data_IF_280996273609
#
_entry.id   IF_280996273609
#
_cell.length_a   1.000
_cell.length_b   1.000
_cell.length_c   1.000
_cell.angle_alpha   90.00
_cell.angle_beta   90.00
_cell.angle_gamma   90.00
#
_symmetry.space_group_name_H-M   'P 1'
#
loop_
_entity.id
_entity.type
_entity.pdbx_description
1 polymer ?
#
# COMPACT_ATOMS: atom_id res chain seq x y z
N UNK A 1 31.64 -7.68 -11.59
CA UNK A 1 31.22 -7.88 -10.50
C UNK A 1 30.02 -6.71 -10.38
N UNK A 2 28.98 -6.66 -10.68
CA UNK A 2 27.77 -5.42 -10.11
C UNK A 2 26.76 -5.96 -9.27
N UNK A 3 27.04 -4.67 -8.40
CA UNK A 3 26.19 -5.13 -7.34
C UNK A 3 24.81 -5.06 -7.76
N UNK A 4 23.68 -6.31 -7.23
CA UNK A 4 22.41 -6.31 -7.47
C UNK A 4 22.26 -4.51 -6.34
N UNK A 5 21.21 -3.95 -7.37
CA UNK A 5 20.51 -2.77 -7.07
C UNK A 5 19.42 -3.10 -5.77
N UNK A 6 19.77 -2.96 -4.91
CA UNK A 6 18.98 -3.04 -3.48
C UNK A 6 17.23 -2.62 -4.05
N UNK A 7 16.49 -3.94 -4.34
CA UNK A 7 15.10 -3.36 -4.86
C UNK A 7 14.38 -3.05 -3.34
N UNK A 8 14.10 -1.65 -3.35
CA UNK A 8 13.06 -0.80 -2.42
C UNK A 8 11.87 -1.22 -3.41
N UNK A 9 11.17 -1.94 -2.43
CA UNK A 9 9.72 -2.30 -2.26
C UNK A 9 9.28 -1.23 -2.26
N UNK A 10 8.54 -0.47 -2.93
CA UNK A 10 7.89 1.02 -3.62
C UNK A 10 6.54 0.35 -2.28
N UNK A 11 5.48 0.86 -1.49
CA UNK A 11 4.44 0.85 -1.09
C UNK A 11 3.44 0.62 -2.05
N UNK A 12 2.71 -0.14 -2.15
CA UNK A 12 1.28 -0.42 -3.14
C UNK A 12 0.49 0.63 -2.74
N UNK A 13 -0.12 1.75 -3.57
CA UNK A 13 -0.53 3.02 -3.19
C UNK A 13 -1.56 2.46 -2.90
N UNK A 14 -2.37 1.50 -2.06
CA UNK A 14 -3.07 0.57 -1.57
C UNK A 14 -3.52 -0.11 -0.26
N UNK A 15 -1.93 -0.48 0.08
CA UNK A 15 -2.09 -1.30 0.57
C UNK A 15 -1.34 -0.64 2.09
N UNK A 16 -1.63 0.08 2.40
CA UNK A 16 -1.23 0.63 3.90
C UNK A 16 -1.90 0.42 5.04
N UNK A 17 -1.70 -0.67 6.01
CA UNK A 17 -2.61 -1.16 7.02
C UNK A 17 -2.57 -0.41 7.63
N UNK A 18 -3.48 0.20 7.93
CA UNK A 18 -4.67 0.75 8.88
C UNK A 18 -5.87 0.87 8.90
N UNK A 19 -6.47 0.08 9.77
CA UNK A 19 -7.88 -0.08 9.93
C UNK A 19 -7.90 0.90 10.95
N UNK A 20 -8.92 2.14 10.68
CA UNK A 20 -10.06 2.16 9.21
C UNK A 20 -9.62 2.89 8.25
N UNK A 21 -9.32 2.35 6.87
CA UNK A 21 -9.14 3.35 5.77
C UNK A 21 -10.76 3.55 5.82
N UNK A 22 -11.90 3.20 5.89
CA UNK A 22 -13.44 4.07 6.19
C UNK A 22 -13.62 4.48 6.90
N UNK A 23 -14.69 5.27 6.94
CA UNK A 23 -15.69 6.17 7.82
C UNK A 23 -16.99 5.31 7.41
N UNK A 24 -17.33 4.67 8.21
CA UNK A 24 -18.79 3.89 8.64
C UNK A 24 -19.37 4.89 9.49
N UNK A 25 -20.94 5.51 9.17
CA UNK A 25 -21.80 6.57 10.41
C UNK A 25 -22.85 5.72 10.27
N UNK A 26 -22.99 5.29 11.37
CA UNK A 26 -24.70 5.10 11.32
C UNK A 26 -26.09 6.23 11.52
N UNK A 27 -26.37 6.28 10.71
CA UNK A 27 -27.73 7.44 10.60
C UNK A 27 -28.71 7.15 11.38
N UNK A 28 -29.64 8.33 11.60
CA UNK A 28 -31.12 7.96 12.22
C UNK A 28 -31.89 6.99 11.21
N UNK A 29 -32.58 5.70 11.58
CA UNK A 29 -32.98 4.59 11.06
C UNK A 29 -32.11 3.42 10.90
N UNK A 30 -30.96 3.45 11.09
CA UNK A 30 -30.23 2.15 11.28
C UNK A 30 -29.62 1.72 9.77
N UNK A 31 -29.42 2.70 8.92
CA UNK A 31 -28.27 2.40 7.83
C UNK A 31 -27.48 2.95 8.20
N UNK A 32 -26.08 2.02 7.49
CA UNK A 32 -24.92 2.09 7.52
C UNK A 32 -24.36 2.47 6.31
N UNK A 33 -23.73 3.68 6.61
CA UNK A 33 -22.69 4.53 4.78
C UNK A 33 -21.94 4.75 5.72
N UNK A 34 -20.90 4.03 4.11
CA UNK A 34 -19.56 4.44 3.87
C UNK A 34 -19.80 5.81 3.44
N UNK A 35 -18.51 6.85 3.89
CA UNK A 35 -18.28 7.79 3.60
C UNK A 35 -17.29 8.08 2.62
N UNK A 36 -17.30 8.48 1.61
CA UNK A 36 -16.05 8.48 0.45
C UNK A 36 -15.65 9.77 0.70
N UNK A 37 -13.90 9.64 0.39
CA UNK A 37 -13.40 10.57 -0.35
C UNK A 37 -13.86 11.57 -1.38
N UNK A 38 -13.30 12.68 -1.62
CA UNK A 38 -13.15 13.80 -2.50
C UNK A 38 -13.14 12.86 -3.75
N UNK A 39 -12.59 12.09 -4.11
CA UNK A 39 -12.44 11.21 -5.34
C UNK A 39 -13.21 10.17 -5.24
N UNK A 40 -14.07 10.18 -4.49
CA UNK A 40 -15.23 8.92 -4.62
C UNK A 40 -14.98 7.79 -3.95
N UNK A 41 -13.22 7.32 -3.51
CA UNK A 41 -12.82 6.60 -3.23
C UNK A 41 -13.25 5.87 -1.10
N UNK A 42 -13.71 5.08 -1.08
CA UNK A 42 -14.27 4.65 0.36
C UNK A 42 -12.53 4.21 1.36
N UNK A 43 -11.82 4.24 0.45
CA UNK A 43 -10.37 4.04 1.23
C UNK A 43 -9.51 5.55 1.94
N UNK A 44 -8.71 5.80 2.51
CA UNK A 44 -7.29 6.50 2.78
C UNK A 44 -6.41 6.18 3.19
N UNK A 45 -5.36 6.41 2.04
CA UNK A 45 -3.93 5.55 1.63
C UNK A 45 -3.33 6.09 3.12
N UNK A 46 -3.35 5.11 4.16
CA UNK A 46 -2.24 5.67 5.63
C UNK A 46 -0.76 5.75 5.32
N UNK A 47 -0.67 7.29 5.08
CA UNK A 47 0.00 7.80 4.33
C UNK A 47 0.62 9.00 4.80
N UNK A 48 1.47 9.38 5.76
CA UNK A 48 2.23 10.87 6.45
C UNK A 48 3.20 11.23 5.81
N UNK A 49 3.38 12.77 5.44
CA UNK A 49 4.74 12.95 4.57
C UNK A 49 4.37 14.51 5.70
N UNK A 50 5.70 14.62 6.15
CA UNK A 50 5.97 15.96 6.90
C UNK A 50 6.90 16.66 5.97
N UNK A 51 6.09 17.86 6.21
CA UNK A 51 7.09 18.97 5.43
C UNK A 51 7.30 19.82 6.21
N UNK A 52 8.16 20.78 5.54
CA UNK A 52 8.62 22.32 5.66
C UNK A 52 7.47 23.61 6.72
N UNK A 53 8.12 23.66 7.79
CA UNK A 53 7.04 24.62 8.66
C UNK A 53 6.03 24.34 9.45
N UNK A 54 5.83 22.58 9.64
CA UNK A 54 5.38 22.49 10.66
C UNK A 54 3.96 21.79 9.77
N UNK A 55 4.49 21.63 8.40
CA UNK A 55 3.29 21.61 7.54
C UNK A 55 3.18 19.55 7.19
N UNK A 56 1.54 19.42 7.31
CA UNK A 56 1.96 17.89 7.19
C UNK A 56 0.29 17.53 6.04
N UNK A 57 0.90 16.88 4.83
CA UNK A 57 0.12 16.18 4.22
C UNK A 57 -0.12 14.83 4.39
N UNK A 58 -1.76 13.97 4.01
CA UNK A 58 -2.18 12.89 4.77
C UNK A 58 -2.81 12.11 3.14
N UNK A 59 -2.83 11.10 3.83
CA UNK A 59 -3.81 10.19 2.28
C UNK A 59 -2.56 9.97 0.47
N UNK A 60 -3.35 10.40 -0.28
CA UNK A 60 -3.18 10.60 -1.28
C UNK A 60 -2.01 11.84 -1.78
N UNK A 61 -2.83 13.08 -1.15
CA UNK A 61 -1.24 13.46 -0.98
C UNK A 61 0.31 13.69 -0.33
N UNK A 62 -0.17 12.96 0.91
CA UNK A 62 0.95 12.65 1.04
C UNK A 62 1.84 11.26 0.43
N UNK A 63 0.80 10.65 -0.37
CA UNK A 63 1.68 9.22 -0.89
C UNK A 63 2.18 10.04 -2.48
N UNK A 64 1.39 11.11 -2.97
CA UNK A 64 2.49 11.59 -4.16
C UNK A 64 3.73 12.53 -4.07
N UNK A 65 3.90 12.37 -2.92
CA UNK A 65 4.90 13.08 -2.26
C UNK A 65 6.53 12.07 -1.94
N UNK A 66 5.43 11.17 -1.45
CA UNK A 66 6.65 10.09 -1.14
C UNK A 66 7.86 9.79 -2.21
N UNK A 67 8.05 9.89 -2.81
CA UNK A 67 9.14 9.63 -4.03
C UNK A 67 10.43 11.24 -4.15
N UNK A 68 9.19 12.19 -3.70
CA UNK A 68 10.19 13.51 -3.53
C UNK A 68 10.64 13.76 -1.98
N UNK A 69 9.88 12.69 -0.61
CA UNK A 69 10.26 13.23 0.31
C UNK A 69 10.01 12.16 1.18
N UNK A 70 10.98 10.78 0.37
CA UNK A 70 10.57 9.53 0.85
C UNK A 70 11.51 9.52 2.65
N UNK A 71 12.28 10.17 2.98
CA UNK A 71 12.53 10.02 4.21
C UNK A 71 11.96 10.44 5.56
N UNK A 72 10.77 11.58 5.07
CA UNK A 72 9.86 12.25 6.09
C UNK A 72 8.38 11.73 5.63
N UNK A 73 8.36 10.81 4.73
CA UNK A 73 7.10 9.93 4.65
C UNK A 73 6.69 9.26 5.22
N UNK A 74 5.79 8.64 6.15
CA UNK A 74 5.66 7.31 6.89
C UNK A 74 4.38 6.85 6.24
N UNK A 75 4.59 5.43 6.25
CA UNK A 75 3.73 4.33 5.89
C UNK A 75 3.17 3.13 6.38
N UNK A 76 2.94 2.40 6.71
CA UNK A 76 2.80 1.34 7.36
C UNK A 76 2.79 1.73 8.91
N UNK A 77 2.53 2.60 9.45
CA UNK A 77 2.96 3.11 11.30
C UNK A 77 2.04 1.94 11.87
N UNK A 78 1.11 1.09 11.94
CA UNK A 78 0.47 0.20 11.99
C UNK A 78 1.53 -1.23 12.42
N UNK A 79 2.59 -1.37 11.75
CA UNK A 79 3.36 -2.42 11.58
C UNK A 79 4.55 -2.00 13.19
N UNK A 80 4.48 -0.88 13.48
CA UNK A 80 5.19 -0.18 14.51
C UNK A 80 4.43 -0.14 15.99
N UNK A 81 3.35 0.42 15.79
CA UNK A 81 2.60 0.96 16.95
C UNK A 81 2.63 -0.04 18.18
N UNK A 82 2.97 0.25 19.20
CA UNK A 82 3.03 -0.53 20.95
C UNK A 82 4.44 -1.53 20.33
N UNK A 83 5.19 -1.56 19.62
CA UNK A 83 6.51 -2.51 19.44
C UNK A 83 7.40 -1.75 19.92
N UNK A 84 8.50 -2.49 20.38
CA UNK A 84 9.61 -1.82 21.21
C UNK A 84 10.60 -2.22 20.07
N UNK A 85 11.26 -1.14 20.01
CA UNK A 85 12.58 -0.51 19.17
C UNK A 85 13.41 -1.81 18.98
N UNK A 86 13.77 -2.81 19.79
CA UNK A 86 14.59 -3.31 20.17
C UNK A 86 14.31 -4.80 19.59
N UNK A 87 12.67 -4.94 19.34
CA UNK A 87 11.97 -6.19 18.42
C UNK A 87 12.54 -6.87 17.35
N UNK A 88 12.91 -7.46 17.03
CA UNK A 88 13.65 -7.94 15.57
C UNK A 88 12.68 -7.86 14.29
N UNK A 89 11.46 -8.17 14.98
CA UNK A 89 10.07 -7.76 14.08
C UNK A 89 10.23 -6.35 13.63
N UNK A 90 10.80 -5.58 14.10
CA UNK A 90 10.49 -3.93 13.88
C UNK A 90 12.04 -3.61 13.16
N UNK A 91 13.13 -4.46 13.27
CA UNK A 91 14.53 -4.02 12.39
C UNK A 91 14.45 -4.78 11.18
N UNK A 92 13.82 -5.53 11.04
CA UNK A 92 13.24 -6.14 9.83
C UNK A 92 12.17 -5.65 8.80
N UNK A 93 11.26 -5.22 9.55
CA UNK A 93 10.27 -3.82 9.00
C UNK A 93 11.15 -2.85 8.67
N UNK A 94 11.99 -2.69 9.25
CA UNK A 94 12.66 -0.99 9.22
C UNK A 94 13.64 -0.76 7.82
N UNK A 95 14.25 -2.18 7.85
CA UNK A 95 15.15 -2.26 6.33
C UNK A 95 14.30 -2.01 5.27
N UNK A 96 13.39 -2.74 5.17
CA UNK A 96 12.57 -2.32 3.74
C UNK A 96 11.97 -1.14 3.65
N UNK A 97 12.48 0.28 4.58
CA UNK A 97 11.38 1.49 4.23
C UNK A 97 12.67 2.42 4.24
N UNK A 98 12.21 3.54 3.91
CA UNK A 98 13.16 4.91 3.42
C UNK A 98 13.01 5.68 4.27
N UNK A 99 12.36 5.81 5.53
CA UNK A 99 12.27 6.21 6.54
C UNK A 99 13.44 5.73 7.40
N UNK A 100 13.64 6.50 8.58
CA UNK A 100 14.27 6.03 9.35
C UNK A 100 13.46 5.72 10.71
N UNK A 101 13.97 4.67 11.88
CA UNK A 101 13.58 4.84 13.12
C UNK A 101 14.68 4.88 14.06
N UNK A 102 13.77 5.51 15.23
CA UNK A 102 15.18 5.57 16.47
C UNK A 102 14.49 5.19 17.54
N UNK A 103 15.24 5.25 18.55
CA UNK A 103 14.20 5.08 20.07
C UNK A 103 14.53 6.45 20.61
N UNK A 104 13.63 7.15 20.89
CA UNK A 104 13.46 8.41 21.98
C UNK A 104 14.17 8.89 22.98
N UNK A 105 14.57 8.29 23.91
CA UNK A 105 15.32 8.07 25.34
C UNK A 105 15.48 6.23 25.77
N UNK A 106 16.56 6.22 26.65
CA UNK A 106 16.78 5.15 27.47
C UNK A 106 15.41 4.40 27.76
N UNK A 107 14.49 5.23 28.61
CA UNK A 107 13.08 5.00 29.31
C UNK A 107 11.90 4.28 28.30
N UNK A 108 12.17 4.95 27.14
CA UNK A 108 10.99 4.73 26.32
C UNK A 108 11.68 3.80 25.00
N UNK A 109 11.41 2.48 25.37
CA UNK A 109 10.99 1.38 24.58
C UNK A 109 10.58 0.95 22.96
N UNK A 110 10.10 1.94 22.71
CA UNK A 110 9.24 2.33 21.42
C UNK A 110 10.29 2.64 20.31
N UNK A 111 9.42 1.93 19.72
CA UNK A 111 9.96 2.57 17.76
C UNK A 111 9.67 3.78 17.98
N UNK A 112 10.39 4.68 17.28
CA UNK A 112 10.04 6.14 17.01
C UNK A 112 10.38 6.42 15.63
N UNK A 113 9.95 7.02 14.56
CA UNK A 113 10.02 7.68 13.00
C UNK A 113 11.06 8.93 13.73
N UNK A 114 11.91 8.99 12.59
CA UNK A 114 13.07 10.28 12.52
C UNK A 114 12.53 11.09 11.61
N UNK A 115 12.26 12.64 12.00
CA UNK A 115 12.05 13.18 11.09
C UNK A 115 12.93 14.92 11.61
N UNK A 116 13.69 14.99 9.79
CA UNK A 116 14.36 15.99 9.30
C UNK A 116 13.45 17.17 8.67
N UNK A 117 12.84 17.56 9.76
CA UNK A 117 11.97 19.07 9.01
C UNK A 117 11.91 19.54 10.05
N UNK A 118 11.87 21.06 9.63
CA UNK A 118 11.77 22.11 10.33
C UNK A 118 10.19 22.58 10.72
N UNK A 119 10.01 23.11 12.04
CA UNK A 119 8.31 22.84 12.64
C UNK A 119 7.55 21.56 12.82
N UNK A 120 8.85 20.41 12.89
CA UNK A 120 8.17 19.30 13.68
C UNK A 120 9.40 18.84 14.67
N UNK A 121 8.71 18.07 15.44
CA UNK A 121 9.93 17.36 16.20
C UNK A 121 10.57 16.29 15.69
N UNK A 122 12.16 16.17 16.36
CA UNK A 122 12.81 15.23 15.50
C UNK A 122 12.52 13.73 15.43
N UNK A 123 11.24 13.68 16.33
CA UNK A 123 10.75 12.33 16.33
C UNK A 123 9.45 12.52 16.60
N UNK A 124 9.21 11.56 15.79
CA UNK A 124 7.58 11.20 16.31
C UNK A 124 6.80 9.82 16.33
N UNK A 125 6.03 9.18 17.11
CA UNK A 125 5.43 7.97 17.45
C UNK A 125 4.66 7.59 16.27
N UNK A 126 4.80 6.47 16.26
CA UNK A 126 3.34 5.35 15.62
C UNK A 126 1.72 6.18 15.81
N UNK A 127 1.61 6.02 17.25
CA UNK A 127 0.62 6.76 17.88
C UNK A 127 0.34 8.64 16.76
N UNK A 128 1.44 9.37 16.81
CA UNK A 128 0.61 10.11 16.57
C UNK A 128 0.75 10.41 14.89
N UNK A 129 1.22 9.57 14.22
CA UNK A 129 1.62 9.41 12.86
C UNK A 129 -0.22 8.83 12.71
N UNK A 130 -0.60 7.86 12.79
CA UNK A 130 -2.03 7.30 13.32
C UNK A 130 -2.96 8.58 14.03
N UNK A 131 -2.43 9.18 13.99
CA UNK A 131 -3.63 10.04 15.09
C UNK A 131 -3.83 11.24 13.39
N UNK A 132 -2.87 11.65 12.32
CA UNK A 132 -3.07 12.41 11.30
C UNK A 132 -3.89 11.96 10.36
N UNK A 133 -3.76 10.26 10.40
CA UNK A 133 -4.86 9.49 9.67
C UNK A 133 -5.96 9.47 9.93
N UNK A 134 -6.57 9.11 11.53
CA UNK A 134 -7.64 9.60 12.17
C UNK A 134 -8.61 10.97 12.07
N UNK A 135 -6.94 12.12 12.31
CA UNK A 135 -7.49 13.75 11.93
C UNK A 135 -8.47 13.51 10.49
N UNK A 136 -7.52 13.08 9.15
CA UNK A 136 -8.39 13.16 7.85
C UNK A 136 -9.69 12.54 7.64
N UNK A 137 -9.95 11.32 8.67
CA UNK A 137 -10.45 10.50 8.32
C UNK A 137 -12.15 11.84 8.91
N UNK A 138 -11.63 11.75 10.60
CA UNK A 138 -12.67 12.74 11.16
C UNK A 138 -13.24 14.19 10.08
N UNK A 139 -12.00 14.76 9.53
CA UNK A 139 -12.38 16.07 8.78
C UNK A 139 -13.27 15.22 7.31
N UNK A 140 -13.11 14.34 6.64
CA UNK A 140 -13.95 13.46 5.89
C UNK A 140 -15.13 13.62 6.80
N UNK A 141 -15.75 12.97 7.80
CA UNK A 141 -17.14 12.83 8.27
C UNK A 141 -17.50 13.86 8.49
N UNK A 142 -17.15 15.29 9.16
CA UNK A 142 -17.53 16.68 9.60
C UNK A 142 -17.62 16.83 8.35
N UNK A 143 -17.44 16.61 7.28
CA UNK A 143 -17.95 17.46 5.47
C UNK A 143 -18.98 16.87 5.30
N UNK A 144 -19.28 15.51 5.43
CA UNK A 144 -20.43 15.00 5.05
C UNK A 144 -21.19 15.40 5.90
N UNK A 145 -21.07 15.46 7.15
CA UNK A 145 -22.54 15.35 7.87
C UNK A 145 -22.60 17.06 8.61
N UNK A 146 -21.93 17.50 7.72
CA UNK A 146 -21.97 19.46 7.51
C UNK A 146 -22.04 19.87 8.89
N UNK A 147 -21.18 19.23 10.02
CA UNK A 147 -20.63 19.60 11.38
C UNK A 147 -19.76 18.43 12.09
N UNK A 148 -19.00 19.19 12.98
CA UNK A 148 -17.79 18.84 13.50
C UNK A 148 -18.14 17.52 15.10
N UNK A 149 -19.38 17.09 15.24
CA UNK A 149 -19.32 17.41 16.58
C UNK A 149 -19.26 15.13 16.57
N UNK A 150 -18.44 15.19 15.76
CA UNK A 150 -18.08 13.45 15.84
C UNK A 150 -17.07 13.51 17.24
N UNK A 151 -17.42 12.70 18.26
CA UNK A 151 -16.65 12.34 19.62
C UNK A 151 -16.74 11.17 19.88
N UNK A 152 -17.22 10.02 19.48
CA UNK A 152 -17.29 8.65 19.72
C UNK A 152 -16.85 8.01 18.67
N UNK A 153 -16.06 6.90 18.74
CA UNK A 153 -15.79 5.72 17.86
C UNK A 153 -15.35 4.73 18.19
N UNK A 154 -16.41 3.74 17.13
CA UNK A 154 -15.40 2.31 17.48
C UNK A 154 -14.60 1.70 16.49
N UNK A 155 -14.13 1.33 17.26
CA UNK A 155 -12.69 0.79 16.27
C UNK A 155 -12.35 -0.96 16.24
N UNK A 156 -11.79 -1.03 14.80
CA UNK A 156 -11.41 -2.55 14.31
C UNK A 156 -10.14 -2.70 15.09
N UNK A 157 -9.18 -4.06 15.15
CA UNK A 157 -7.97 -3.66 15.78
C UNK A 157 -7.20 -5.81 15.43
N UNK A 158 -6.51 -5.91 14.67
CA UNK A 158 -6.10 -7.37 14.08
C UNK A 158 -6.07 -7.77 15.39
N UNK A 159 -6.70 -9.68 15.22
CA UNK A 159 -6.60 -10.22 16.26
C UNK A 159 -5.25 -10.45 17.05
N UNK A 160 -4.61 -10.69 16.15
CA UNK A 160 -3.23 -10.89 17.07
C UNK A 160 -2.60 -9.75 17.68
N UNK A 161 -2.98 -8.65 17.49
CA UNK A 161 -2.43 -7.49 18.66
C UNK A 161 -2.50 -7.67 19.69
N UNK A 162 -1.19 -7.34 20.91
CA UNK A 162 -1.39 -7.74 21.52
C UNK A 162 -2.11 -6.50 22.79
N UNK A 163 -1.59 -6.36 24.06
CA UNK A 163 -2.58 -5.48 24.68
C UNK A 163 -1.78 -3.94 24.74
N UNK A 164 -0.21 -4.49 24.29
CA UNK A 164 0.33 -2.92 24.32
C UNK A 164 -0.25 -2.09 22.68
N UNK A 165 0.05 -3.20 21.58
CA UNK A 165 -0.50 -2.47 20.47
C UNK A 165 -1.80 -2.10 20.31
N UNK A 166 -3.03 -3.03 21.32
CA UNK A 166 -4.31 -2.25 21.12
C UNK A 166 -4.47 -1.11 22.05
N UNK A 167 -3.68 -0.76 23.17
CA UNK A 167 -3.76 0.07 23.92
C UNK A 167 -3.20 1.76 22.55
N UNK A 168 -1.82 1.53 22.39
CA UNK A 168 -1.33 1.93 21.52
C UNK A 168 -1.94 2.87 20.33
N UNK A 169 -3.24 1.87 19.50
CA UNK A 169 -3.93 2.33 18.50
C UNK A 169 -4.87 3.16 19.16
N UNK A 170 -5.68 2.75 20.13
CA UNK A 170 -6.70 3.45 21.35
C UNK A 170 -6.33 5.32 21.63
N UNK A 171 -4.70 4.89 21.66
CA UNK A 171 -4.46 6.58 22.29
C UNK A 171 -3.97 7.11 20.61
N UNK A 172 -4.03 6.88 19.30
CA UNK A 172 -3.86 7.30 18.35
C UNK A 172 -5.28 8.18 17.86
N UNK A 173 -6.53 7.67 18.10
CA UNK A 173 -7.62 8.03 18.47
C UNK A 173 -7.50 9.11 19.36
N UNK A 174 -7.16 9.01 20.56
CA UNK A 174 -7.46 9.75 21.73
C UNK A 174 -6.78 11.01 21.34
N UNK A 175 -5.73 10.77 20.63
CA UNK A 175 -4.43 12.12 19.91
C UNK A 175 -5.24 13.24 19.24
N UNK A 176 -6.41 12.32 18.30
CA UNK A 176 -6.86 13.27 17.51
C UNK A 176 -8.37 13.78 17.87
N UNK A 177 -8.52 13.71 19.08
CA UNK A 177 -10.05 13.82 19.97
C UNK A 177 -10.96 13.51 19.85
N UNK A 178 -11.04 11.79 19.80
CA UNK A 178 -11.86 11.13 19.74
C UNK A 178 -12.14 9.92 21.08
N UNK A 179 -13.22 9.63 21.56
CA UNK A 179 -13.11 8.84 22.90
C UNK A 179 -13.30 7.16 21.73
N UNK A 180 -12.40 6.62 22.24
CA UNK A 180 -13.04 4.90 21.43
C UNK A 180 -13.94 4.44 22.82
N UNK A 181 -15.42 3.78 22.17
CA UNK A 181 -16.24 3.30 23.09
C UNK A 181 -16.09 2.01 23.03
N UNK A 182 -15.51 1.55 21.78
CA UNK A 182 -15.50 -0.03 22.08
C UNK A 182 -14.61 -0.23 21.52
N UNK A 183 -13.56 -1.30 21.60
CA UNK A 183 -12.64 -2.27 20.44
C UNK A 183 -13.15 -3.36 20.03
N UNK A 184 -13.40 -3.64 18.59
CA UNK A 184 -13.27 -5.31 18.21
C UNK A 184 -12.25 -5.86 17.42
N UNK A 185 -12.09 -6.90 17.19
CA UNK A 185 -11.12 -7.63 16.53
C UNK A 185 -11.83 -7.53 15.18
N UNK A 186 -10.19 -7.34 14.17
CA UNK A 186 -11.41 -7.39 12.46
C UNK A 186 -11.90 -8.12 12.19
N UNK A 187 -11.45 -9.62 12.42
CA UNK A 187 -12.40 -10.38 11.72
C UNK A 187 -13.52 -10.91 12.56
N UNK A 188 -14.01 -10.52 13.80
CA UNK A 188 -15.30 -10.05 14.61
C UNK A 188 -15.99 -9.31 13.57
N UNK A 189 -15.62 -7.93 13.73
CA UNK A 189 -16.03 -7.42 12.58
C UNK A 189 -16.68 -7.84 11.52
N UNK A 190 -15.92 -8.55 10.64
CA UNK A 190 -15.91 -8.86 9.56
C UNK A 190 -17.46 -10.24 9.45
N UNK A 191 -17.40 -10.82 10.75
CA UNK A 191 -18.83 -11.48 10.87
C UNK A 191 -19.81 -11.08 11.33
N UNK A 192 -19.80 -9.90 11.85
CA UNK A 192 -21.18 -9.26 12.59
C UNK A 192 -21.50 -8.06 11.23
N UNK A 193 -20.76 -7.95 10.18
CA UNK A 193 -20.73 -7.77 9.10
C UNK A 193 -22.22 -8.20 7.92
N UNK A 194 -22.17 -9.27 7.79
CA UNK A 194 -23.00 -10.39 7.35
C UNK A 194 -23.79 -11.04 8.29
N UNK A 195 -24.08 -10.56 9.52
CA UNK A 195 -24.81 -11.33 10.81
C UNK A 195 -24.65 -12.81 11.02
N UNK A 196 -23.83 -13.36 10.34
CA UNK A 196 -23.38 -14.65 11.34
C UNK A 196 -23.60 -15.24 12.28
N UNK A 197 -23.57 -14.13 13.06
CA UNK A 197 -23.50 -14.60 14.62
C UNK A 197 -24.62 -14.90 15.04
N UNK A 198 -25.90 -14.45 14.32
CA UNK A 198 -27.28 -14.84 15.00
C UNK A 198 -27.93 -15.81 13.52
N UNK A 199 -27.03 -16.30 12.26
CA UNK A 199 -27.55 -17.32 11.60
C UNK A 199 -27.57 -18.67 12.48
N UNK A 200 -29.20 -19.43 12.26
CA UNK A 200 -29.10 -20.93 12.82
C UNK A 200 -28.18 -21.83 12.07
N UNK A 201 -27.53 -22.40 12.85
CA UNK A 201 -26.57 -23.67 12.64
C UNK A 201 -25.59 -23.33 12.33
N UNK A 202 -24.58 -22.07 12.68
CA UNK A 202 -23.49 -22.00 12.43
C UNK A 202 -22.87 -21.38 13.91
N UNK A 203 -21.85 -22.19 13.54
CA UNK A 203 -20.61 -22.46 15.08
C UNK A 203 -19.23 -22.12 14.28
N UNK A 204 -18.74 -22.51 13.34
CA UNK A 204 -17.57 -21.78 12.89
C UNK A 204 -17.52 -20.97 11.87
N UNK A 205 -16.74 -19.91 11.95
CA UNK A 205 -16.60 -18.88 10.70
C UNK A 205 -14.77 -18.82 10.63
N UNK A 206 -14.83 -19.63 9.37
CA UNK A 206 -13.41 -18.65 8.88
C UNK A 206 -13.62 -17.49 8.04
N UNK A 207 -12.44 -16.31 8.84
CA UNK A 207 -12.02 -14.95 8.01
C UNK A 207 -10.73 -15.44 7.21
N UNK A 208 -11.06 -14.77 6.00
CA UNK A 208 -9.91 -15.07 5.10
C UNK A 208 -9.39 -13.29 4.98
N UNK A 209 -8.52 -12.67 5.22
CA UNK A 209 -8.43 -11.17 5.00
C UNK A 209 -6.89 -11.16 4.09
N UNK A 210 -7.32 -11.39 2.66
CA UNK A 210 -5.90 -10.80 2.52
C UNK A 210 -6.06 -9.64 1.47
N UNK A 211 -5.33 -8.67 2.10
CA UNK A 211 -4.98 -7.57 1.90
C UNK A 211 -3.50 -7.25 1.25
N UNK A 212 -3.16 -5.73 0.86
CA UNK A 212 -2.51 -5.92 0.07
C UNK A 212 -0.52 -6.00 0.68
N UNK A 213 -0.41 -6.16 1.95
CA UNK A 213 0.88 -6.89 2.27
C UNK A 213 0.64 -8.04 2.78
N UNK A 214 -0.10 -8.48 3.55
CA UNK A 214 -0.71 -9.55 4.41
C UNK A 214 -1.87 -10.68 4.18
N UNK A 215 -1.72 -12.07 4.52
CA UNK A 215 -2.23 -12.83 4.91
C UNK A 215 -2.94 -12.70 6.57
N UNK A 216 -4.15 -12.70 6.70
CA UNK A 216 -4.86 -13.14 7.93
C UNK A 216 -6.00 -14.07 8.09
N UNK A 217 -5.75 -15.17 8.57
CA UNK A 217 -6.84 -16.05 8.64
C UNK A 217 -7.13 -16.46 10.53
N UNK A 218 -8.58 -16.35 9.73
CA UNK A 218 -8.58 -16.23 11.70
C UNK A 218 -10.21 -17.12 11.71
N UNK A 219 -10.23 -18.32 12.40
CA UNK A 219 -10.95 -19.18 13.17
C UNK A 219 -12.33 -18.82 14.12
N UNK A 220 -13.33 -17.88 13.63
CA UNK A 220 -14.22 -17.69 15.08
C UNK A 220 -15.22 -18.90 15.28
N UNK A 221 -15.61 -18.71 16.47
CA UNK A 221 -16.81 -19.63 17.09
C UNK A 221 -17.83 -18.88 17.45
N UNK A 222 -19.29 -19.03 17.17
CA UNK A 222 -20.59 -18.37 17.54
C UNK A 222 -21.40 -19.20 18.54
N UNK A 223 -21.53 -19.02 19.65
CA UNK A 223 -22.25 -19.03 20.40
C UNK A 223 -23.45 -17.94 20.93
N UNK A 224 -24.41 -18.62 20.95
CA UNK A 224 -25.51 -17.80 21.42
C UNK A 224 -25.34 -16.36 20.96
N UNK A 225 -25.19 -15.97 19.65
CA UNK A 225 -24.92 -14.60 19.03
C UNK A 225 -23.88 -13.98 19.93
N UNK A 226 -22.62 -14.16 20.28
CA UNK A 226 -21.10 -14.03 20.99
C UNK A 226 -20.18 -14.91 20.11
N UNK A 227 -19.47 -13.79 19.62
CA UNK A 227 -18.49 -14.27 18.87
C UNK A 227 -16.71 -14.16 19.24
N UNK A 228 -16.12 -15.52 19.46
CA UNK A 228 -15.11 -15.75 19.63
C UNK A 228 -13.98 -15.90 19.29
N UNK A 229 -12.87 -15.64 19.09
CA UNK A 229 -11.63 -15.55 18.35
C UNK A 229 -11.04 -17.08 18.47
N UNK A 230 -11.35 -18.04 18.21
CA UNK A 230 -10.20 -19.41 18.42
C UNK A 230 -9.05 -19.55 18.48
N UNK A 231 -8.51 -19.23 17.26
CA UNK A 231 -7.07 -19.37 16.74
C UNK A 231 -7.23 -17.78 15.22
N UNK A 232 -6.21 -17.82 15.20
CA UNK A 232 -5.70 -17.05 14.06
C UNK A 232 -4.12 -17.41 13.49
N UNK A 233 -3.81 -17.51 12.57
CA UNK A 233 -2.79 -17.52 11.69
C UNK A 233 -2.04 -16.16 10.49
N UNK A 234 -1.55 -16.21 9.55
CA UNK A 234 -1.19 -15.64 8.62
C UNK A 234 0.35 -15.35 7.96
N UNK A 235 0.54 -14.87 7.22
CA UNK A 235 1.40 -14.74 6.06
C UNK A 235 2.14 -13.02 6.24
N UNK A 236 2.44 -12.92 6.73
CA UNK A 236 3.06 -11.16 6.31
C UNK A 236 3.95 -10.49 5.51
N UNK A 237 3.99 -11.44 4.67
CA UNK A 237 4.57 -11.35 3.39
C UNK A 237 4.24 -11.54 2.15
N UNK A 238 2.40 -11.96 2.43
CA UNK A 238 1.85 -12.12 1.15
C UNK A 238 0.65 -11.40 1.19
N UNK A 239 0.94 -10.65 -0.09
CA UNK A 239 0.02 -9.77 0.28
C UNK A 239 -0.20 -9.11 -1.77
N UNK A 240 -1.18 -7.94 -1.95
CA UNK A 240 -1.57 -7.36 -3.26
C UNK A 240 0.14 -7.04 -3.71
N UNK A 241 1.14 -6.59 -2.93
CA UNK A 241 2.18 -5.95 -3.25
C UNK A 241 3.23 -7.36 -3.74
N UNK A 242 3.05 -8.24 -3.46
CA UNK A 242 4.24 -9.60 -3.15
C UNK A 242 3.74 -9.80 -4.62
N UNK A 243 1.78 -10.00 -5.32
CA UNK A 243 1.58 -10.07 -6.73
C UNK A 243 2.26 -9.25 -7.63
N UNK A 244 2.01 -7.94 -7.14
CA UNK A 244 2.53 -6.71 -8.05
C UNK A 244 4.08 -7.00 -8.61
N UNK A 245 5.06 -7.42 -7.90
CA UNK A 245 6.18 -7.73 -7.82
C UNK A 245 6.38 -8.87 -8.60
N UNK A 246 5.11 -9.74 -8.51
CA UNK A 246 6.01 -10.71 -9.57
C UNK A 246 5.40 -10.42 -11.17
N UNK A 247 4.12 -9.66 -10.46
CA UNK A 247 3.49 -8.89 -12.40
C UNK A 247 5.09 -8.00 -13.27
N UNK A 248 5.61 -7.23 -11.97
CA UNK A 248 6.49 -6.39 -12.43
C UNK A 248 7.83 -7.56 -12.77
N UNK A 249 7.96 -8.15 -12.48
CA UNK A 249 9.24 -9.08 -12.87
C UNK A 249 8.27 -10.19 -14.46
N UNK A 250 7.45 -9.68 -14.67
CA UNK A 250 6.61 -10.50 -16.25
C UNK A 250 6.76 -9.69 -17.23
N UNK A 251 6.53 -8.07 -16.42
CA UNK A 251 6.33 -7.02 -17.16
C UNK A 251 8.13 -7.00 -17.60
N UNK A 252 8.70 -6.79 -17.02
CA UNK A 252 10.57 -6.81 -17.23
C UNK A 252 10.59 -7.94 -18.14
N UNK A 253 10.28 -9.23 -18.02
CA UNK A 253 11.14 -10.09 -19.18
C UNK A 253 10.27 -9.40 -20.46
N UNK A 254 8.89 -9.38 -20.84
CA UNK A 254 8.76 -8.73 -22.24
C UNK A 254 8.79 -7.57 -22.70
N UNK A 255 9.35 -6.33 -21.61
CA UNK A 255 10.03 -5.58 -22.04
C UNK A 255 11.33 -5.87 -22.77
N UNK A 256 11.73 -6.60 -22.39
CA UNK A 256 13.17 -7.09 -22.13
C UNK A 256 14.07 -5.41 -22.29
N UNK A 257 14.67 -5.39 -23.46
CA UNK A 257 15.83 -4.52 -23.80
C UNK A 257 15.34 -3.14 -23.58
N UNK A 258 13.74 -2.97 -23.63
CA UNK A 258 13.19 -1.36 -23.70
C UNK A 258 12.90 -0.66 -22.69
N UNK A 259 13.59 -1.23 -21.77
CA UNK A 259 13.24 -0.65 -20.31
C UNK A 259 14.06 0.93 -20.67
N UNK A 260 13.89 1.78 -20.09
CA UNK A 260 14.57 2.74 -20.45
C UNK A 260 15.16 3.14 -18.60
N UNK A 261 16.15 3.57 -18.69
CA UNK A 261 16.97 4.47 -17.66
C UNK A 261 16.10 5.64 -17.27
N UNK A 262 16.37 5.84 -15.74
CA UNK A 262 16.00 7.26 -14.95
C UNK A 262 15.80 8.64 -15.80
N UNK A 263 17.65 8.75 -16.26
CA UNK A 263 17.79 9.93 -16.83
C UNK A 263 16.75 9.89 -17.94
N UNK A 264 16.75 8.90 -19.14
CA UNK A 264 15.71 9.05 -20.05
C UNK A 264 14.12 9.21 -19.72
N UNK A 265 13.91 8.79 -18.89
CA UNK A 265 12.65 8.89 -18.08
C UNK A 265 12.36 9.78 -17.63
N UNK A 266 13.28 11.14 -17.01
CA UNK A 266 13.36 12.18 -16.65
C UNK A 266 13.38 13.15 -17.80
N UNK A 267 13.91 12.62 -18.94
CA UNK A 267 13.35 13.64 -20.10
C UNK A 267 12.40 13.91 -21.18
N UNK A 268 11.46 12.16 -20.80
CA UNK A 268 10.16 11.94 -21.13
C UNK A 268 9.55 13.07 -21.05
N UNK A 269 9.38 13.69 -19.35
CA UNK A 269 8.68 14.82 -19.08
C UNK A 269 8.42 15.94 -19.61
N UNK A 270 9.76 16.19 -20.00
CA UNK A 270 9.77 17.54 -20.61
C UNK A 270 8.87 17.64 -22.38
N UNK A 271 8.73 16.29 -22.80
CA UNK A 271 7.90 15.72 -23.90
C UNK A 271 6.40 15.70 -23.91
N UNK A 272 6.04 16.05 -22.01
CA UNK A 272 4.15 16.41 -22.28
C UNK A 272 3.82 15.02 -22.57
N UNK A 273 4.13 13.93 -22.41
CA UNK A 273 3.39 12.57 -22.55
C UNK A 273 2.36 12.46 -21.32
N UNK A 274 1.29 11.91 -21.52
CA UNK A 274 0.41 11.57 -20.79
C UNK A 274 0.03 10.08 -20.46
N UNK A 275 1.16 8.89 -20.78
CA UNK A 275 1.52 7.78 -20.29
C UNK A 275 2.76 7.22 -19.71
N UNK A 276 2.89 6.72 -18.66
CA UNK A 276 3.79 6.61 -18.03
C UNK A 276 5.43 6.22 -19.32
N UNK A 277 6.41 6.53 -18.79
CA UNK A 277 7.55 5.76 -19.26
C UNK A 277 7.78 4.30 -18.92
N UNK A 278 8.30 3.36 -19.94
CA UNK A 278 8.54 2.42 -19.80
C UNK A 278 9.93 1.53 -18.86
N UNK A 279 10.15 2.64 -17.70
CA UNK A 279 11.21 2.53 -16.79
C UNK A 279 10.87 1.92 -15.57
N UNK A 280 11.97 1.40 -15.09
CA UNK A 280 12.19 0.29 -13.90
C UNK A 280 10.94 1.33 -12.72
N UNK A 281 10.92 2.12 -12.17
CA UNK A 281 10.27 2.68 -11.48
C UNK A 281 8.89 2.81 -11.66
N UNK A 282 8.33 3.02 -12.87
CA UNK A 282 6.86 2.87 -13.61
C UNK A 282 6.53 1.52 -13.74
N UNK A 283 7.29 0.55 -13.77
CA UNK A 283 6.74 -0.52 -13.82
C UNK A 283 5.92 -1.40 -12.68
N UNK A 284 6.12 -0.99 -11.20
CA UNK A 284 5.48 -1.62 -10.57
C UNK A 284 3.87 -1.06 -10.55
N UNK A 285 3.57 0.76 -10.43
CA UNK A 285 2.59 1.06 -10.82
C UNK A 285 1.08 0.67 -11.54
N UNK A 286 2.21 0.14 -13.14
CA UNK A 286 1.78 -0.47 -14.17
C UNK A 286 0.93 -2.04 -13.78
N UNK A 287 2.29 -2.75 -12.64
CA UNK A 287 1.90 -3.82 -12.61
C UNK A 287 0.78 -4.24 -11.88
N UNK A 288 0.05 -3.41 -11.05
CA UNK A 288 -1.02 -3.12 -9.99
C UNK A 288 -1.87 -2.62 -10.55
N UNK A 289 -2.16 -2.16 -11.48
CA UNK A 289 -2.83 -1.39 -12.77
C UNK A 289 -3.72 -3.03 -13.33
N UNK A 290 -2.46 -3.13 -14.32
CA UNK A 290 -2.85 -4.77 -14.86
C UNK A 290 -3.95 -5.97 -13.93
N UNK A 291 -3.16 -6.18 -12.74
CA UNK A 291 -3.61 -7.28 -11.80
C UNK A 291 -4.91 -6.99 -11.75
N UNK A 292 -5.64 -5.39 -11.31
CA UNK A 292 -6.64 -5.22 -10.60
C UNK A 292 -7.76 -5.23 -11.92
N UNK A 293 -7.21 -4.99 -13.36
CA UNK A 293 -7.97 -4.62 -14.67
C UNK A 293 -7.95 -6.29 -14.81
N UNK A 294 -6.96 -7.63 -14.13
CA UNK A 294 -7.40 -9.36 -14.33
C UNK A 294 -9.04 -9.43 -13.44
N UNK A 295 -8.78 -8.64 -12.26
CA UNK A 295 -10.08 -9.33 -11.13
C UNK A 295 -11.83 -9.47 -11.80
N UNK A 296 -11.49 -8.46 -13.21
CA UNK A 296 -13.12 -8.24 -13.67
C UNK A 296 -12.79 -8.82 -15.48
N UNK A 297 -12.03 -8.69 -15.71
CA UNK A 297 -11.32 -9.20 -17.41
C UNK A 297 -10.60 -10.66 -17.03
N UNK A 298 -10.36 -11.15 -18.13
CA UNK A 298 -9.21 -12.40 -18.28
C UNK A 298 -8.23 -11.94 -19.34
N UNK A 299 -8.23 -10.46 -19.69
CA UNK A 299 -7.03 -9.73 -20.30
C UNK A 299 -7.32 -8.66 -19.43
N UNK A 300 -5.77 -7.45 -19.65
CA UNK A 300 -5.09 -6.60 -19.31
C UNK A 300 -4.63 -5.49 -20.38
N UNK A 301 -4.39 -4.71 -20.74
CA UNK A 301 -3.40 -3.99 -21.72
C UNK A 301 -3.34 -2.44 -20.20
N UNK A 302 -2.15 -2.01 -20.62
CA UNK A 302 -1.30 -0.38 -20.39
C UNK A 302 -0.66 -0.68 -21.25
N UNK A 303 -0.22 1.18 -21.15
CA UNK A 303 0.76 1.18 -22.22
C UNK A 303 1.92 2.20 -21.46
N UNK A 304 3.26 1.98 -21.67
CA UNK A 304 4.31 2.54 -21.54
C UNK A 304 4.91 3.51 -22.43
N UNK A 305 5.67 4.40 -22.36
CA UNK A 305 6.77 5.08 -23.17
C UNK A 305 7.97 4.43 -23.18
N UNK A 306 8.63 4.13 -24.51
CA UNK A 306 9.79 3.60 -24.65
C UNK A 306 10.21 4.23 -25.68
N UNK A 307 11.61 4.20 -25.60
CA UNK A 307 13.10 4.94 -26.37
C UNK A 307 13.90 3.65 -27.68
N UNK A 308 13.68 3.54 -29.03
CA UNK A 308 14.19 2.67 -29.59
C UNK A 308 15.93 2.73 -29.18
N UNK A 309 16.30 1.50 -29.05
CA UNK A 309 17.91 1.00 -28.94
C UNK A 309 19.08 1.90 -29.00
N UNK A 310 18.97 2.29 -30.43
CA UNK A 310 19.83 3.59 -31.01
C UNK A 310 20.20 4.74 -30.39
N UNK A 311 18.56 5.03 -30.46
CA UNK A 311 18.29 6.66 -29.30
C UNK A 311 19.26 6.23 -28.03
N UNK A 312 19.16 5.14 -27.78
CA UNK A 312 19.88 5.00 -25.95
C UNK A 312 21.11 4.93 -25.99
N UNK A 313 21.57 4.52 -27.09
CA UNK A 313 23.00 4.48 -27.27
C UNK A 313 23.81 5.77 -27.48
N UNK A 314 22.88 6.36 -27.95
CA UNK A 314 23.69 7.69 -28.33
C UNK A 314 23.57 8.77 -27.12
N UNK A 315 22.85 8.34 -25.85
CA UNK A 315 22.71 9.01 -24.62
C UNK A 315 23.95 8.61 -23.65
N UNK A 316 24.24 7.33 -24.37
CA UNK A 316 25.67 7.14 -23.33
C UNK A 316 26.62 7.67 -23.94
N UNK A 317 27.05 7.53 -24.95
CA UNK A 317 27.99 8.51 -25.51
C UNK A 317 27.90 10.28 -25.43
N UNK A 318 27.01 10.70 -25.23
CA UNK A 318 27.22 12.45 -24.98
C UNK A 318 27.22 12.44 -23.20
N UNK A 319 26.96 11.24 -22.55
CA UNK A 319 26.60 11.27 -20.77
C UNK A 319 28.27 11.33 -20.75
N UNK A 320 29.13 10.68 -21.54
CA UNK A 320 30.62 10.14 -21.72
C UNK A 320 31.20 11.83 -21.87
N UNK A 321 30.91 12.27 -22.99
CA UNK A 321 31.51 13.30 -23.26
C UNK A 321 31.39 15.03 -22.57
N UNK A 322 30.20 14.78 -22.04
CA UNK A 322 30.32 15.44 -21.08
C UNK A 322 31.08 15.19 -19.31
N UNK A 323 31.08 14.20 -19.49
CA UNK A 323 32.01 13.82 -17.91
C UNK A 323 33.64 14.00 -18.31
N UNK A 324 33.81 13.90 -19.59
CA UNK A 324 35.44 13.87 -19.75
C UNK A 324 35.60 15.49 -19.66
N UNK A 325 34.65 16.51 -20.49
CA UNK A 325 34.67 17.92 -20.35
C UNK A 325 34.81 18.87 -19.04
N UNK A 326 34.25 17.83 -17.59
CA UNK A 326 33.68 18.27 -16.25
C UNK A 326 35.45 18.21 -15.56
N UNK A 327 36.10 17.23 -15.94
CA UNK A 327 37.45 16.97 -16.06
C UNK A 327 38.50 17.78 -16.15
N UNK A 328 38.66 19.21 -17.10
CA UNK A 328 38.90 20.02 -17.13
C UNK A 328 39.12 21.35 -17.23
N UNK A 329 38.72 21.32 -16.50
CA UNK A 329 38.37 23.30 -15.59
C UNK A 329 38.50 23.30 -14.33
N UNK A 330 39.72 23.09 -13.83
CA UNK A 330 39.93 23.76 -12.76
C UNK A 330 41.72 24.26 -12.73
N UNK A 331 42.07 24.69 -13.92
CA UNK A 331 43.63 25.13 -13.72
C UNK A 331 43.42 25.95 -15.56
N UNK A 332 43.47 27.08 -15.29
CA UNK A 332 44.17 28.26 -16.69
C UNK A 332 43.20 29.10 -16.17
N UNK A 333 43.12 30.07 -15.12
CA UNK A 333 42.91 32.04 -15.41
C UNK A 333 44.25 32.23 -15.75
N UNK A 334 44.08 32.84 -16.98
CA UNK A 334 45.40 34.40 -17.30
C UNK A 334 45.76 33.90 -19.09
N UNK A 335 45.02 34.68 -19.11
CA UNK A 335 45.68 35.43 -20.63
C UNK A 335 44.89 36.27 -21.54
N UNK A 336 44.78 37.83 -21.60
CA UNK A 336 43.67 38.42 -22.08
C UNK A 336 43.66 38.17 -23.73
N UNK A 337 42.92 39.07 -24.32
CA UNK A 337 42.50 39.72 -25.22
C UNK A 337 42.29 38.94 -26.87
N UNK A 338 41.00 38.98 -27.13
CA UNK A 338 40.51 39.55 -28.60
C UNK A 338 40.37 38.62 -29.59
N UNK A 339 39.25 38.24 -30.04
CA UNK A 339 38.78 37.77 -31.44
C UNK A 339 37.19 38.28 -31.27
N UNK A 340 37.14 39.29 -31.68
CA UNK A 340 35.22 38.56 -32.28
C UNK A 340 35.05 37.56 -33.64
N UNK A 341 34.64 36.92 -33.34
CA UNK A 341 33.40 35.85 -34.11
C UNK A 341 32.06 35.75 -33.72
N UNK A 342 31.40 35.65 -34.82
CA UNK A 342 29.88 34.78 -34.49
C UNK A 342 29.14 34.11 -33.62
N UNK A 343 28.31 34.49 -32.96
CA UNK A 343 27.15 33.92 -32.17
C UNK A 343 26.54 33.28 -32.68
N UNK A 344 27.01 32.22 -33.40
CA UNK A 344 25.79 31.23 -33.72
C UNK A 344 25.14 30.32 -32.07
N UNK A 345 24.53 31.26 -31.70
CA UNK A 345 23.21 30.30 -31.07
C UNK A 345 22.47 29.11 -31.39
N UNK A 346 23.41 28.06 -30.96
CA UNK A 346 22.79 26.68 -31.21
C UNK A 346 21.45 26.53 -30.11
N UNK A 347 20.25 26.87 -30.71
CA UNK A 347 19.32 26.48 -30.09
C UNK A 347 19.40 25.64 -29.55
N UNK A 348 18.74 25.17 -28.44
CA UNK A 348 18.88 24.13 -27.20
C UNK A 348 17.29 23.92 -27.61
N UNK A 349 16.45 24.67 -27.90
CA UNK A 349 15.17 24.10 -28.19
C UNK A 349 14.69 23.17 -29.71
N UNK A 350 15.53 23.13 -30.65
CA UNK A 350 15.48 21.89 -31.87
C UNK A 350 15.90 21.05 -31.32
N UNK A 351 16.95 20.70 -30.41
CA UNK A 351 17.24 19.04 -30.21
C UNK A 351 16.44 18.74 -29.39
N UNK A 352 15.32 19.39 -28.22
CA UNK A 352 14.79 18.68 -27.60
C UNK A 352 13.70 18.25 -28.48
N UNK A 353 12.73 18.78 -29.31
CA UNK A 353 11.37 18.55 -30.15
C UNK A 353 11.94 17.60 -30.82
N UNK A 354 13.09 17.01 -31.51
CA UNK A 354 13.93 15.53 -32.26
C UNK A 354 13.55 14.87 -31.16
N UNK A 355 13.79 15.08 -29.91
CA UNK A 355 14.35 13.37 -29.31
C UNK A 355 12.96 13.54 -28.68
N UNK A 356 11.73 14.20 -28.55
CA UNK A 356 10.64 13.72 -28.09
C UNK A 356 9.71 13.07 -29.29
N UNK A 357 10.17 13.29 -30.59
CA UNK A 357 9.99 12.07 -31.16
C UNK A 357 9.87 11.25 -31.76
N UNK A 358 11.09 10.10 -30.76
CA UNK A 358 11.76 9.32 -31.38
C UNK A 358 10.89 8.29 -30.09
N UNK A 359 10.43 9.03 -28.91
CA UNK A 359 9.67 8.10 -27.87
C UNK A 359 8.85 7.61 -28.12
N UNK A 360 8.11 5.99 -27.98
CA UNK A 360 7.43 5.14 -28.83
C UNK A 360 6.09 4.31 -27.97
N UNK A 361 5.23 4.46 -27.96
CA UNK A 361 4.28 3.65 -27.22
C UNK A 361 4.52 2.59 -27.29
N UNK A 362 4.07 1.43 -26.05
CA UNK A 362 4.52 -0.07 -26.25
C UNK A 362 3.34 -0.53 -25.57
N UNK A 363 2.56 -1.50 -25.66
CA UNK A 363 1.96 -2.10 -25.39
C UNK A 363 2.14 -2.78 -24.68
N UNK A 364 1.65 -2.83 -23.35
CA UNK A 364 1.46 -3.88 -21.85
C UNK A 364 0.66 -5.11 -22.02
N UNK A 365 0.48 -6.08 -22.55
CA UNK A 365 -0.52 -7.04 -22.43
C UNK A 365 -0.48 -8.19 -21.72
N UNK A 366 -1.26 -8.68 -20.13
CA UNK A 366 -1.16 -9.43 -19.52
C UNK A 366 -2.82 -10.43 -19.17
N UNK A 367 -2.59 -11.42 -19.20
CA UNK A 367 -3.52 -12.37 -19.71
C UNK A 367 -3.94 -13.27 -18.13
N UNK A 368 -5.08 -13.18 -17.93
CA UNK A 368 -5.20 -13.33 -16.50
C UNK A 368 -4.69 -15.45 -16.11
N UNK A 369 -4.59 -16.03 -17.35
CA UNK A 369 -3.19 -17.33 -16.95
C UNK A 369 -2.43 -16.93 -16.95
N UNK A 370 -1.78 -16.47 -18.29
CA UNK A 370 -0.09 -15.57 -17.63
C UNK A 370 0.23 -15.32 -16.22
N UNK A 371 -0.65 -14.19 -15.74
CA UNK A 371 -0.49 -14.43 -14.62
C UNK A 371 -0.86 -15.06 -13.37
N UNK A 372 -1.99 -16.10 -13.23
CA UNK A 372 -1.75 -16.96 -12.64
C UNK A 372 -0.88 -18.10 -12.53
N UNK A 373 0.00 -18.21 -13.69
CA UNK A 373 0.94 -19.52 -13.97
C UNK A 373 2.20 -18.60 -13.24
N UNK A 374 2.83 -17.29 -13.65
CA UNK A 374 3.76 -17.19 -13.37
C UNK A 374 3.96 -16.76 -11.87
N UNK A 375 2.49 -16.33 -11.13
CA UNK A 375 2.53 -16.01 -9.70
C UNK A 375 2.22 -17.21 -8.98
N UNK A 376 1.67 -18.60 -9.66
CA UNK A 376 1.25 -19.67 -8.80
C UNK A 376 1.62 -20.32 -7.52
N UNK A 377 3.10 -20.04 -6.82
CA UNK A 377 3.77 -20.45 -5.82
C UNK A 377 3.19 -19.09 -4.72
N UNK A 378 2.63 -18.12 -5.09
CA UNK A 378 2.03 -17.27 -4.51
C UNK A 378 0.67 -17.49 -4.25
N UNK A 379 0.06 -18.02 -5.11
CA UNK A 379 -1.50 -18.28 -4.62
C UNK A 379 -1.32 -19.56 -3.93
N UNK A 380 -0.90 -20.75 -3.98
CA UNK A 380 -0.17 -21.64 -3.44
C UNK A 380 -0.06 -21.52 -1.74
N UNK A 381 0.33 -20.51 -1.29
CA UNK A 381 0.95 -19.92 0.15
C UNK A 381 -0.41 -19.49 0.71
N UNK A 382 -1.49 -19.13 -0.28
CA UNK A 382 -2.59 -18.68 0.28
C UNK A 382 -3.30 -19.28 1.47
N UNK A 383 -3.13 -21.21 1.12
CA UNK A 383 -4.05 -21.75 1.98
C UNK A 383 -2.86 -22.52 3.14
N UNK A 384 -1.67 -22.70 3.24
CA UNK A 384 -0.89 -22.91 4.28
C UNK A 384 -1.58 -22.23 5.36
N UNK A 385 -1.63 -20.83 5.52
CA UNK A 385 -1.97 -20.67 7.31
C UNK A 385 -3.32 -21.28 7.50
N UNK A 386 -4.10 -21.92 6.38
CA UNK A 386 -5.46 -22.28 6.84
C UNK A 386 -5.23 -23.64 7.34
N UNK A 387 -4.72 -24.10 6.76
CA UNK A 387 -3.93 -25.94 7.33
C UNK A 387 -3.44 -25.61 8.85
N UNK A 388 -2.42 -24.68 8.85
CA UNK A 388 -2.03 -24.92 10.04
C UNK A 388 -2.65 -24.27 11.16
N UNK A 389 -3.50 -23.28 10.94
CA UNK A 389 -4.77 -22.87 12.07
C UNK A 389 -5.39 -24.28 12.42
N UNK A 390 -5.87 -24.88 11.33
CA UNK A 390 -7.32 -25.93 11.69
C UNK A 390 -6.29 -27.16 12.72
N UNK A 391 -4.95 -27.80 11.80
CA UNK A 391 -3.80 -28.65 12.50
C UNK A 391 -4.08 -28.18 13.99
N UNK A 392 -3.21 -26.99 14.18
CA UNK A 392 -3.49 -26.28 15.61
C UNK A 392 -4.59 -26.68 16.65
N UNK A 393 -5.58 -26.46 15.99
CA UNK A 393 -7.10 -26.25 16.57
C UNK A 393 -7.77 -27.49 16.59
N UNK A 394 -6.77 -28.56 15.84
CA UNK A 394 -7.50 -29.99 16.18
C UNK A 394 -9.03 -30.37 15.62
N UNK A 395 -9.35 -29.39 14.14
CA UNK A 395 -10.37 -28.91 13.55
C UNK A 395 -10.07 -29.84 12.64
N UNK A 396 -11.64 -30.51 11.33
CA UNK A 396 -11.44 -30.57 9.42
C UNK A 396 -12.15 -29.43 9.02
N UNK A 397 -12.11 -29.62 7.87
CA UNK A 397 -12.12 -28.46 6.91
C UNK A 397 -13.83 -28.26 6.55
N UNK A 398 -14.40 -29.76 7.44
CA UNK A 398 -15.90 -29.87 7.30
C UNK A 398 -16.62 -29.82 8.27
N UNK A 399 -16.05 -28.99 9.48
CA UNK A 399 -16.34 -28.29 10.38
C UNK A 399 -16.58 -26.37 10.27
N UNK A 400 -16.03 -25.98 9.41
CA UNK A 400 -16.68 -24.41 8.73
C UNK A 400 -18.07 -24.53 8.15
N UNK A 401 -18.66 -23.91 9.02
CA UNK A 401 -19.59 -23.35 8.22
C UNK A 401 -19.96 -22.44 7.06
N UNK A 402 -19.07 -20.95 7.66
CA UNK A 402 -18.59 -19.89 6.69
C UNK A 402 -17.68 -19.63 6.93
N UNK A 403 -17.45 -19.03 5.25
CA UNK A 403 -15.53 -18.69 5.18
C UNK A 403 -16.41 -17.11 4.71
N UNK A 404 -15.84 -15.90 5.14
CA UNK A 404 -15.70 -14.38 4.98
C UNK A 404 -14.30 -14.15 4.05
N UNK A 405 -15.03 -13.26 3.13
CA UNK A 405 -13.61 -12.26 2.48
C UNK A 405 -12.89 -11.50 3.08
N UNK A 406 -12.54 -11.03 3.27
CA UNK A 406 -12.02 -9.86 3.47
C UNK A 406 -10.57 -9.42 2.75
N UNK A 407 -10.34 -7.72 2.69
CA UNK A 407 -8.88 -7.18 1.48
C UNK A 407 -9.66 -7.48 -0.21
N UNK A 408 -8.69 -6.32 -0.55
CA UNK A 408 -8.86 -6.34 -1.97
C UNK A 408 -8.40 -7.37 -2.82
N UNK A 409 -7.42 -7.97 -2.02
CA UNK A 409 -6.98 -9.32 -3.21
C UNK A 409 -7.96 -10.44 -2.92
N UNK A 410 -8.87 -10.40 -1.88
CA UNK A 410 -9.76 -11.71 -1.77
C UNK A 410 -10.83 -11.61 -2.75
N UNK A 411 -10.82 -10.39 -3.77
CA UNK A 411 -11.56 -10.45 -5.12
C UNK A 411 -10.74 -11.30 -5.95
N UNK A 412 -9.53 -11.81 -5.99
CA UNK A 412 -8.95 -12.54 -7.11
C UNK A 412 -9.94 -13.77 -7.57
N UNK A 413 -10.31 -14.11 -8.78
CA UNK A 413 -11.04 -15.42 -8.81
C UNK A 413 -10.24 -16.41 -8.39
N UNK A 414 -8.92 -16.46 -8.65
CA UNK A 414 -8.27 -17.03 -8.18
C UNK A 414 -8.13 -17.96 -6.93
N UNK A 415 -7.56 -17.16 -6.19
CA UNK A 415 -7.77 -17.01 -4.36
C UNK A 415 -9.63 -17.40 -4.42
N UNK A 416 -10.27 -17.03 -4.52
CA UNK A 416 -11.58 -17.35 -4.01
C UNK A 416 -11.82 -19.21 -4.53
N UNK A 417 -11.92 -19.49 -6.05
CA UNK A 417 -11.43 -20.93 -6.00
C UNK A 417 -10.49 -21.79 -5.69
N UNK A 418 -9.38 -21.07 -5.18
CA UNK A 418 -8.39 -21.86 -4.37
C UNK A 418 -8.95 -22.27 -3.02
N UNK A 419 -9.70 -21.49 -2.21
CA UNK A 419 -10.17 -21.53 -1.15
C UNK A 419 -11.64 -22.54 -1.24
N UNK A 420 -12.75 -22.05 -2.60
CA UNK A 420 -13.68 -22.98 -2.43
C UNK A 420 -12.88 -24.74 -2.58
N UNK A 421 -12.28 -24.73 -3.48
CA UNK A 421 -11.36 -26.20 -3.84
C UNK A 421 -10.95 -27.02 -2.53
N UNK A 422 -10.27 -26.07 -1.88
CA UNK A 422 -9.32 -26.46 -0.46
C UNK A 422 -10.29 -26.62 0.88
N UNK A 423 -11.38 -25.66 0.72
CA UNK A 423 -12.48 -26.13 2.09
C UNK A 423 -13.63 -26.93 1.66
N UNK A 424 -13.74 -27.13 0.31
CA UNK A 424 -14.87 -28.51 0.19
C UNK A 424 -16.08 -27.17 -0.17
N UNK A 425 -16.12 -26.27 0.42
CA UNK A 425 -17.24 -25.37 0.14
C UNK A 425 -17.84 -24.44 -0.86
N UNK A 426 -18.67 -24.17 -1.52
CA UNK A 426 -19.71 -24.12 -2.43
C UNK A 426 -19.78 -22.23 -2.34
N UNK A 427 -19.85 -21.88 -1.35
CA UNK A 427 -19.82 -20.52 -1.24
C UNK A 427 -19.10 -20.09 -0.34
N UNK A 428 -18.98 -18.77 -0.78
CA UNK A 428 -17.76 -17.53 -0.04
C UNK A 428 -18.69 -16.27 0.53
N UNK A 429 -18.48 -15.60 1.65
CA UNK A 429 -19.57 -14.25 1.60
C UNK A 429 -19.00 -13.39 1.15
N UNK A 430 -19.03 -12.85 0.36
CA UNK A 430 -18.70 -11.62 -1.00
C UNK A 430 -19.61 -10.60 -1.25
N UNK A 431 -20.71 -10.64 -0.76
CA UNK A 431 -22.00 -9.80 -0.86
C UNK A 431 -21.66 -8.34 -0.35
N UNK A 432 -20.79 -7.87 0.67
CA UNK A 432 -20.50 -6.79 0.86
C UNK A 432 -18.78 -6.74 0.55
N UNK A 433 -18.50 -4.80 0.21
CA UNK A 433 -17.11 -5.06 -0.69
C UNK A 433 -16.42 -5.34 0.97
N UNK A 434 -15.00 -5.94 0.21
CA UNK A 434 -13.94 -6.69 1.06
C UNK A 434 -12.96 -5.72 1.82
N UNK A 435 -13.12 -4.22 1.05
CA UNK A 435 -12.08 -3.10 1.63
C UNK A 435 -13.17 -2.53 2.83
N UNK A 436 -14.46 -2.36 2.81
CA UNK A 436 -15.01 -2.31 3.66
C UNK A 436 -15.93 -2.91 4.98
N UNK A 437 -15.75 -4.10 4.45
CA UNK A 437 -16.18 -5.21 5.72
C UNK A 437 -16.23 -4.84 6.56
N UNK A 438 -14.85 -4.85 7.38
CA UNK A 438 -14.19 -4.62 8.63
C UNK A 438 -15.04 -2.94 9.40
N UNK A 439 -15.06 -2.15 8.56
CA UNK A 439 -15.81 -1.16 8.83
C UNK A 439 -17.27 -0.88 9.11
N UNK A 440 -18.07 -1.72 8.21
CA UNK A 440 -19.14 -1.78 8.13
C UNK A 440 -19.87 -2.81 9.64
N UNK A 441 -18.91 -3.50 9.89
CA UNK A 441 -19.24 -4.33 10.81
C UNK A 441 -19.03 -3.70 11.95
N UNK A 442 -17.91 -3.06 12.56
CA UNK A 442 -17.75 -2.13 13.40
C UNK A 442 -19.10 -1.18 13.80
N UNK A 443 -19.63 -1.12 12.61
CA UNK A 443 -20.54 0.17 13.03
C UNK A 443 -21.97 -0.44 12.93
N UNK A 444 -22.42 -1.57 13.03
CA UNK A 444 -23.35 -2.58 13.45
C UNK A 444 -23.71 -2.19 14.82
N UNK A 445 -22.56 -1.87 15.51
CA UNK A 445 -22.19 -2.04 17.36
C UNK A 445 -22.39 -0.79 17.50
N UNK A 446 -22.68 0.71 17.03
CA UNK A 446 -21.74 1.51 17.36
C UNK A 446 -22.82 2.36 17.46
N UNK A 447 -24.09 2.00 18.62
CA UNK A 447 -25.64 2.39 19.14
C UNK A 447 -25.10 3.11 20.52
#
# INVERSE_FOLDING_TARGET
>A
MLHPASHTKYPAPNTLDVTPDTHTLNSQGGKIIIIPGIDGSPLLPSVVSFLENGRVAVGQDALDLLERHPASTIYGAKRFIGREFAESAVSREAAERQFQLVQKNQDLSGAWFRIQRSGHPPAISPQAVGSHVVGQLLQRAANYLGHSQVSKVVIAVPAKFDARQKAATVEAFHLAGLQVIRTLEEPTAAALAFGLHRKPNVNHILVYDLGGGTLDVSLLFVNDGSVEVLGSDGDNNLGGSDFDQCVTHVLERKLGGRIVTLEDAESAISCGFGAPTCAVHNLYPLSEGLRRLLTDGDTATQECMTLPKEARQQNLRSSDLKAETRTFSREDQKVEAGIQGSQDTFSAEGGERERCGLWKPFRLDLTRTEYEQNCASLFDRGVVPVDRMLDYLDLGVDEIDEVVMVGGMSRTPRVRNLLKSHLGVDRLNIEIDPDVVVAYGAATIAH
#
